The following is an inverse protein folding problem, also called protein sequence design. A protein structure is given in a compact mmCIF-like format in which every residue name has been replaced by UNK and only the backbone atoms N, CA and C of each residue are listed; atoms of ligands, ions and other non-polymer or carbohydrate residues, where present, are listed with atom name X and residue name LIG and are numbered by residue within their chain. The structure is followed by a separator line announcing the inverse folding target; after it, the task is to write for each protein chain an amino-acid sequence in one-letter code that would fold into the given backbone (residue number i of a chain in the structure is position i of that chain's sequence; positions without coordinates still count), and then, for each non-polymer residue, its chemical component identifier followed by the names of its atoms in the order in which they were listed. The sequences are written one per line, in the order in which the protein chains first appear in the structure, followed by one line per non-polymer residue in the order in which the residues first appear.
data_IF_797683301227
#
_entry.id   IF_797683301227
#
_cell.length_a   1.000
_cell.length_b   1.000
_cell.length_c   1.000
_cell.angle_alpha   90.00
_cell.angle_beta   90.00
_cell.angle_gamma   90.00
#
_symmetry.space_group_name_H-M   'P 1'
#
loop_
_entity.id
_entity.type
_entity.pdbx_description
1 polymer ?
#
# COMPACT_ATOMS: atom_id res chain seq x y z
N UNK A 1 13.98 44.74 -23.77
CA UNK A 1 13.95 44.25 -24.77
C UNK A 1 14.74 42.76 -24.89
N UNK A 2 15.95 42.71 -24.60
CA UNK A 2 16.92 41.37 -24.77
C UNK A 2 15.91 40.36 -24.49
N UNK A 3 15.59 39.87 -23.69
CA UNK A 3 14.97 39.10 -23.18
C UNK A 3 13.46 38.75 -24.48
N UNK A 4 13.07 39.44 -24.96
CA UNK A 4 12.72 38.96 -26.35
C UNK A 4 13.34 38.78 -27.53
N UNK A 5 14.42 38.97 -27.32
CA UNK A 5 15.25 38.99 -28.82
C UNK A 5 16.08 37.40 -28.38
N UNK A 6 16.32 37.39 -26.93
CA UNK A 6 16.76 35.91 -26.58
C UNK A 6 16.04 34.59 -26.97
N UNK A 7 14.50 34.68 -26.67
CA UNK A 7 13.60 33.73 -27.02
C UNK A 7 12.82 33.73 -27.85
N UNK A 8 13.82 34.35 -29.24
CA UNK A 8 12.86 34.03 -30.14
C UNK A 8 12.39 32.44 -30.56
N UNK A 9 13.25 31.59 -30.49
CA UNK A 9 12.98 29.95 -30.76
C UNK A 9 11.18 29.90 -30.22
N UNK A 10 10.74 30.59 -29.09
CA UNK A 10 9.56 30.35 -28.48
C UNK A 10 8.19 31.61 -29.45
N UNK A 11 8.63 32.43 -30.45
CA UNK A 11 7.76 33.12 -31.45
C UNK A 11 7.85 32.02 -32.64
N UNK A 12 6.39 32.72 -33.15
CA UNK A 12 5.95 31.62 -34.28
C UNK A 12 7.31 32.03 -35.49
N UNK A 13 6.42 30.87 -36.29
CA UNK A 13 7.57 30.57 -37.81
C UNK A 13 7.96 32.24 -38.87
N UNK A 14 7.10 32.90 -38.59
CA UNK A 14 7.04 34.33 -39.27
C UNK A 14 8.63 35.18 -38.52
N UNK A 15 8.47 35.29 -37.53
CA UNK A 15 9.61 36.14 -36.70
C UNK A 15 10.73 35.08 -36.76
N UNK A 16 11.08 33.88 -36.45
CA UNK A 16 11.48 33.36 -37.03
C UNK A 16 12.78 33.40 -38.17
N UNK A 17 12.14 33.25 -38.92
CA UNK A 17 12.48 33.23 -40.02
C UNK A 17 13.11 34.95 -40.39
N UNK A 18 12.64 35.96 -39.82
CA UNK A 18 12.48 36.94 -40.21
C UNK A 18 13.48 37.95 -39.54
N UNK A 19 14.51 37.06 -38.24
CA UNK A 19 15.41 37.73 -38.06
C UNK A 19 16.39 37.42 -38.14
N UNK A 20 17.05 36.53 -38.77
CA UNK A 20 18.08 36.46 -39.99
C UNK A 20 18.57 37.70 -40.86
N UNK A 21 17.63 38.05 -41.56
CA UNK A 21 17.58 39.19 -42.26
C UNK A 21 17.29 40.36 -41.74
N UNK A 22 16.16 40.95 -40.92
CA UNK A 22 16.16 41.84 -40.18
C UNK A 22 15.48 41.31 -39.01
N UNK A 23 15.67 41.99 -37.86
CA UNK A 23 15.47 41.25 -36.40
C UNK A 23 14.23 42.80 -35.67
N UNK A 24 13.17 42.26 -35.86
CA UNK A 24 11.77 43.34 -36.20
C UNK A 24 11.51 44.14 -34.51
N UNK A 25 12.65 43.17 -33.15
CA UNK A 25 12.64 44.05 -32.26
C UNK A 25 13.68 45.47 -32.43
N UNK A 26 14.49 45.14 -33.14
CA UNK A 26 15.64 46.37 -32.90
C UNK A 26 14.59 47.83 -33.62
N UNK A 27 14.34 48.26 -33.50
CA UNK A 27 13.36 49.53 -33.94
C UNK A 27 14.01 50.46 -34.46
N UNK A 28 13.69 51.03 -35.81
CA UNK A 28 14.28 51.89 -36.13
C UNK A 28 13.67 53.34 -35.86
N UNK A 29 12.42 53.33 -35.30
CA UNK A 29 11.14 54.72 -35.33
C UNK A 29 10.81 54.69 -33.71
N UNK A 30 11.22 53.78 -32.73
CA UNK A 30 10.73 53.82 -31.38
C UNK A 30 11.91 53.71 -30.71
N UNK A 31 11.98 54.86 -29.96
CA UNK A 31 13.27 55.01 -29.20
C UNK A 31 13.31 54.57 -27.08
N UNK A 32 13.44 54.52 -26.23
CA UNK A 32 12.84 54.31 -25.21
C UNK A 32 13.32 55.11 -24.26
N UNK A 33 12.09 55.92 -23.24
CA UNK A 33 12.16 57.03 -22.57
C UNK A 33 12.27 56.42 -21.02
N UNK A 34 13.17 56.53 -19.98
CA UNK A 34 13.57 56.19 -18.97
C UNK A 34 12.54 56.85 -17.84
N UNK A 35 12.32 58.20 -17.97
CA UNK A 35 11.57 59.52 -17.16
C UNK A 35 11.43 60.70 -17.77
N UNK A 36 10.06 61.41 -17.20
CA UNK A 36 9.79 62.45 -18.15
C UNK A 36 10.87 63.21 -17.94
N UNK A 37 11.48 63.11 -17.16
CA UNK A 37 12.77 63.90 -17.45
C UNK A 37 13.42 64.05 -18.42
N UNK A 38 13.38 63.21 -19.11
CA UNK A 38 14.00 63.34 -20.43
C UNK A 38 13.49 63.29 -21.54
N UNK A 39 12.21 64.05 -21.50
CA UNK A 39 10.90 63.89 -22.23
C UNK A 39 11.01 65.49 -22.86
N UNK A 40 11.41 66.18 -24.01
CA UNK A 40 10.35 67.72 -24.09
C UNK A 40 9.27 67.66 -24.42
N UNK A 41 7.94 67.65 -24.10
CA UNK A 41 6.81 67.50 -24.56
C UNK A 41 6.71 69.22 -25.38
N UNK A 42 7.05 68.97 -26.54
CA UNK A 42 7.29 69.51 -27.61
C UNK A 42 6.32 69.15 -29.31
N UNK A 43 5.13 69.18 -29.45
CA UNK A 43 4.51 69.11 -30.29
C UNK A 43 4.02 67.83 -30.17
N UNK A 44 3.47 67.15 -31.49
CA UNK A 44 2.81 65.62 -31.89
C UNK A 44 3.31 64.66 -31.35
N UNK A 45 2.99 63.49 -30.06
CA UNK A 45 4.32 62.73 -30.23
C UNK A 45 3.35 61.19 -29.71
N UNK A 46 3.90 60.59 -29.63
CA UNK A 46 3.12 58.90 -29.34
C UNK A 46 3.79 58.29 -27.94
N UNK A 47 2.91 58.49 -26.84
CA UNK A 47 3.76 57.58 -25.88
C UNK A 47 2.91 56.31 -25.53
N UNK A 48 4.03 55.21 -25.19
CA UNK A 48 3.72 53.68 -24.87
C UNK A 48 4.31 53.37 -23.47
N UNK A 49 3.54 53.98 -22.37
CA UNK A 49 3.62 53.79 -21.10
C UNK A 49 2.95 53.00 -20.24
N UNK A 50 3.62 52.42 -19.00
CA UNK A 50 3.23 51.39 -18.47
C UNK A 50 2.63 51.63 -17.03
N UNK A 51 2.28 51.70 -16.51
CA UNK A 51 0.77 50.35 -16.43
C UNK A 51 -0.13 50.72 -17.20
N UNK A 52 -0.67 49.37 -18.06
CA UNK A 52 -1.48 49.55 -18.62
C UNK A 52 -2.82 50.20 -18.57
N UNK A 53 -3.42 49.77 -17.29
CA UNK A 53 -4.38 50.51 -16.60
C UNK A 53 -4.60 51.64 -15.44
N UNK A 54 -3.30 52.42 -15.83
CA UNK A 54 -3.07 53.68 -15.18
C UNK A 54 -3.11 53.80 -14.01
N UNK A 55 -3.23 52.72 -12.64
CA UNK A 55 -3.32 53.41 -11.61
C UNK A 55 -2.03 54.29 -10.74
N UNK A 56 -0.99 53.87 -11.33
CA UNK A 56 0.05 54.75 -10.70
C UNK A 56 1.12 55.05 -12.07
N UNK A 57 1.82 55.56 -11.75
CA UNK A 57 3.28 55.80 -12.61
C UNK A 57 3.19 56.54 -13.55
N UNK A 58 4.33 56.22 -14.64
CA UNK A 58 4.26 57.16 -16.08
C UNK A 58 3.20 56.80 -16.73
N UNK A 59 2.38 56.19 -17.10
CA UNK A 59 1.32 56.14 -17.28
C UNK A 59 0.18 57.35 -16.70
N UNK A 60 -0.23 57.16 -15.46
CA UNK A 60 -1.00 58.05 -14.68
C UNK A 60 -0.46 59.61 -14.73
N UNK A 61 0.85 59.92 -14.92
CA UNK A 61 1.27 61.11 -15.11
C UNK A 61 1.15 62.15 -16.29
N UNK A 62 1.34 61.04 -17.49
CA UNK A 62 1.27 61.39 -18.74
C UNK A 62 -0.05 62.29 -18.54
N UNK A 63 -0.94 60.62 -18.39
CA UNK A 63 -3.02 61.40 -18.51
C UNK A 63 -3.13 62.12 -17.86
N UNK A 64 -2.85 62.79 -16.39
CA UNK A 64 -3.15 63.31 -15.91
C UNK A 64 -2.98 65.09 -16.68
N UNK A 65 -1.37 65.00 -16.84
CA UNK A 65 -1.27 66.22 -17.93
C UNK A 65 -1.84 66.15 -18.99
N UNK A 66 -2.22 65.28 -19.82
CA UNK A 66 -2.76 65.74 -20.76
C UNK A 66 -4.80 65.61 -21.21
N UNK A 67 -4.84 64.97 -19.96
CA UNK A 67 -6.24 64.81 -20.26
C UNK A 67 -7.32 66.34 -20.16
N UNK A 68 -6.91 67.58 -20.01
CA UNK A 68 -7.22 68.85 -19.81
C UNK A 68 -7.64 69.69 -21.44
N UNK A 69 -6.49 68.70 -22.27
CA UNK A 69 -6.67 69.29 -23.82
C UNK A 69 -7.69 68.50 -24.86
N UNK A 70 -8.48 68.82 -25.26
CA UNK A 70 -9.25 68.03 -26.42
C UNK A 70 -8.16 67.72 -27.31
N UNK A 71 -6.86 68.22 -27.81
CA UNK A 71 -6.01 67.82 -28.85
C UNK A 71 -5.49 66.48 -28.66
N UNK A 72 -5.14 65.71 -27.10
CA UNK A 72 -4.99 65.06 -26.53
C UNK A 72 -6.24 63.43 -26.40
N UNK A 73 -4.96 62.72 -26.95
CA UNK A 73 -6.27 61.14 -26.73
C UNK A 73 -5.29 59.72 -26.11
N UNK A 74 -6.06 58.85 -25.97
CA UNK A 74 -5.76 57.91 -25.33
C UNK A 74 -6.49 56.93 -25.60
N UNK A 75 -5.29 55.99 -25.90
CA UNK A 75 -6.09 54.74 -26.59
C UNK A 75 -5.44 53.11 -25.79
N UNK A 76 -6.66 52.62 -25.11
CA UNK A 76 -6.40 52.04 -24.39
C UNK A 76 -6.73 50.60 -25.09
N UNK A 77 -5.50 49.43 -25.05
CA UNK A 77 -4.93 48.57 -26.06
C UNK A 77 -5.60 46.96 -25.31
N UNK A 78 -5.53 47.21 -23.81
CA UNK A 78 -6.05 45.84 -23.50
C UNK A 78 -7.20 46.04 -22.21
N UNK A 79 -7.71 44.65 -21.76
CA UNK A 79 -8.88 44.43 -21.04
C UNK A 79 -8.20 45.49 -19.52
N UNK A 80 -9.86 45.78 -19.45
CA UNK A 80 -9.54 46.80 -17.89
C UNK A 80 -10.24 45.75 -16.91
N UNK A 81 -9.76 45.87 -15.92
CA UNK A 81 -10.48 45.05 -14.49
C UNK A 81 -10.91 46.61 -14.02
N UNK A 82 -12.38 46.12 -13.25
CA UNK A 82 -13.28 46.86 -12.74
C UNK A 82 -12.22 47.57 -11.36
N UNK A 83 -12.61 48.84 -11.12
CA UNK A 83 -12.09 49.62 -10.09
C UNK A 83 -10.83 50.24 -10.62
N UNK A 84 -10.39 50.46 -11.80
CA UNK A 84 -8.92 50.69 -12.42
C UNK A 84 -9.28 52.07 -12.96
N UNK A 85 -8.56 53.16 -13.31
CA UNK A 85 -8.63 54.23 -13.81
C UNK A 85 -9.01 53.88 -15.21
N UNK A 86 -8.29 53.05 -16.21
CA UNK A 86 -8.46 52.92 -17.10
C UNK A 86 -9.92 51.78 -17.67
N UNK A 87 -10.78 51.84 -16.84
CA UNK A 87 -12.06 51.17 -16.63
C UNK A 87 -12.97 52.37 -16.45
N UNK A 88 -13.11 52.83 -15.57
CA UNK A 88 -13.44 54.34 -15.41
C UNK A 88 -13.61 54.95 -16.29
N UNK A 89 -12.39 55.84 -17.16
CA UNK A 89 -12.44 56.48 -17.95
C UNK A 89 -13.30 56.03 -19.12
N UNK A 90 -13.63 54.75 -19.87
CA UNK A 90 -14.60 54.48 -20.76
C UNK A 90 -15.97 54.65 -20.63
N UNK A 91 -15.93 54.67 -19.24
CA UNK A 91 -17.69 55.49 -19.07
C UNK A 91 -17.56 56.92 -19.37
N UNK A 92 -16.74 57.87 -19.79
CA UNK A 92 -16.23 59.12 -19.84
C UNK A 92 -16.78 60.08 -19.39
N UNK A 93 -16.39 59.79 -18.06
CA UNK A 93 -17.04 60.65 -16.91
C UNK A 93 -16.54 62.28 -17.18
N UNK A 94 -17.23 63.39 -16.70
CA UNK A 94 -17.16 64.71 -17.08
C UNK A 94 -15.35 65.30 -16.11
N UNK A 95 -15.18 64.77 -14.70
CA UNK A 95 -13.95 64.67 -14.79
C UNK A 95 -13.59 63.38 -13.65
N UNK A 96 -12.03 63.60 -13.66
CA UNK A 96 -11.44 62.50 -13.13
C UNK A 96 -10.45 62.98 -11.79
N UNK A 97 -10.34 62.27 -10.88
CA UNK A 97 -9.30 62.47 -9.58
C UNK A 97 -8.09 61.76 -10.26
N UNK A 98 -7.24 63.23 -9.42
CA UNK A 98 -5.71 62.76 -9.55
C UNK A 98 -5.40 62.08 -8.49
N UNK A 99 -3.67 61.34 -8.37
CA UNK A 99 -3.37 60.81 -7.62
C UNK A 99 -3.28 61.84 -6.43
N UNK A 100 -3.70 62.43 -6.45
CA UNK A 100 -3.08 64.14 -5.15
C UNK A 100 -4.54 64.77 -4.67
N UNK A 101 -5.39 63.83 -5.57
CA UNK A 101 -6.96 64.24 -5.18
C UNK A 101 -7.35 65.59 -5.42
N UNK A 102 -7.07 65.85 -6.51
CA UNK A 102 -7.78 67.16 -7.16
C UNK A 102 -8.41 66.60 -8.28
N UNK A 103 -9.35 67.57 -8.56
CA UNK A 103 -10.27 66.65 -10.11
C UNK A 103 -9.77 67.59 -11.12
N UNK A 104 -9.74 67.29 -12.13
CA UNK A 104 -9.18 67.61 -13.58
C UNK A 104 -10.40 67.13 -14.23
N UNK A 105 -10.84 68.41 -15.19
CA UNK A 105 -11.99 67.81 -16.31
C UNK A 105 -11.20 67.26 -17.23
N UNK A 106 -12.36 65.84 -17.78
CA UNK A 106 -11.45 65.31 -18.92
C UNK A 106 -12.13 65.79 -20.29
N UNK A 107 -11.23 66.32 -21.03
CA UNK A 107 -11.55 67.04 -22.49
C UNK A 107 -10.42 65.81 -23.53
N UNK A 108 -9.72 64.88 -23.60
CA UNK A 108 -9.01 64.20 -24.36
C UNK A 108 -10.01 63.40 -24.92
N UNK A 109 -9.69 62.73 -26.17
CA UNK A 109 -10.59 61.47 -26.55
C UNK A 109 -10.17 60.29 -25.81
N UNK A 110 -10.78 59.36 -25.93
CA UNK A 110 -10.86 58.10 -25.40
C UNK A 110 -10.98 57.19 -26.09
N UNK A 111 -10.28 56.12 -26.42
CA UNK A 111 -10.72 55.03 -27.37
C UNK A 111 -10.01 53.92 -26.71
N UNK A 112 -11.15 52.82 -27.24
CA UNK A 112 -10.88 51.33 -26.70
C UNK A 112 -10.45 50.38 -28.24
N UNK A 113 -9.36 50.01 -28.61
CA UNK A 113 -8.77 49.18 -29.29
C UNK A 113 -8.42 47.40 -29.21
N UNK A 114 -9.40 46.24 -28.49
CA UNK A 114 -8.26 45.47 -27.77
C UNK A 114 -7.31 44.51 -28.92
N UNK A 115 -6.52 45.12 -28.61
CA UNK A 115 -5.28 43.65 -28.84
C UNK A 115 -5.24 43.04 -27.46
N UNK A 116 -5.81 42.57 -26.68
CA UNK A 116 -5.98 41.56 -26.20
C UNK A 116 -5.72 40.13 -27.01
N UNK A 117 -4.87 39.35 -26.11
CA UNK A 117 -4.51 38.00 -27.04
C UNK A 117 -5.25 37.06 -26.25
N UNK A 118 -6.51 37.08 -26.37
CA UNK A 118 -7.88 36.18 -25.52
C UNK A 118 -8.12 35.88 -27.00
N UNK A 119 -8.97 33.88 -27.00
CA UNK A 119 -9.77 34.02 -27.45
C UNK A 119 -11.37 34.17 -27.75
N UNK A 120 -11.83 34.32 -28.77
CA UNK A 120 -13.41 34.54 -28.75
C UNK A 120 -14.00 33.48 -28.71
N UNK A 121 -15.21 33.44 -29.13
CA UNK A 121 -16.32 32.35 -28.91
C UNK A 121 -16.07 31.24 -29.77
N UNK A 122 -15.99 31.59 -31.05
CA UNK A 122 -15.61 30.92 -32.36
C UNK A 122 -14.60 30.14 -31.85
N UNK A 123 -13.31 30.52 -31.59
CA UNK A 123 -11.95 29.97 -31.43
C UNK A 123 -12.22 28.70 -30.23
N UNK A 124 -12.71 29.41 -28.86
CA UNK A 124 -13.04 28.50 -27.63
C UNK A 124 -13.85 27.35 -28.25
N UNK A 125 -14.74 27.49 -28.77
CA UNK A 125 -15.97 26.05 -28.94
C UNK A 125 -14.94 25.48 -30.22
N UNK A 126 -14.51 25.93 -31.19
CA UNK A 126 -14.13 25.04 -32.36
C UNK A 126 -12.64 24.28 -31.23
N UNK A 127 -12.09 25.03 -30.27
CA UNK A 127 -11.00 24.34 -29.40
C UNK A 127 -11.51 23.32 -28.61
N UNK A 128 -12.92 23.66 -27.98
CA UNK A 128 -13.24 22.36 -27.41
C UNK A 128 -14.19 21.26 -28.29
N UNK A 129 -14.38 21.58 -29.08
CA UNK A 129 -15.21 20.11 -30.35
C UNK A 129 -13.60 19.83 -30.47
N UNK A 130 -12.70 19.74 -31.06
CA UNK A 130 -11.08 19.47 -31.63
C UNK A 130 -11.05 18.17 -30.32
N UNK A 131 -11.22 19.06 -29.25
CA UNK A 131 -10.80 18.00 -27.66
C UNK A 131 -11.83 17.01 -27.37
N UNK A 132 -13.12 17.66 -27.41
CA UNK A 132 -14.41 17.07 -26.90
C UNK A 132 -13.70 16.18 -25.36
N UNK A 133 -13.68 17.56 -24.57
CA UNK A 133 -13.13 16.35 -23.49
C UNK A 133 -14.39 16.19 -22.31
N UNK A 134 -14.62 15.23 -21.64
CA UNK A 134 -15.56 15.33 -20.77
C UNK A 134 -16.27 16.00 -19.82
N UNK A 135 -15.20 17.03 -18.99
CA UNK A 135 -15.30 18.02 -18.22
C UNK A 135 -14.33 19.32 -18.68
N UNK A 136 -15.25 20.23 -18.79
CA UNK A 136 -14.53 22.05 -18.76
C UNK A 136 -15.35 22.47 -17.71
N UNK A 137 -13.92 23.05 -17.42
CA UNK A 137 -14.27 24.17 -15.96
C UNK A 137 -13.64 25.11 -16.67
N UNK A 138 -14.66 26.49 -16.85
CA UNK A 138 -14.49 27.87 -16.74
C UNK A 138 -13.57 28.94 -15.99
N UNK A 139 -12.77 29.64 -16.32
CA UNK A 139 -11.73 30.29 -15.19
C UNK A 139 -11.56 31.68 -15.60
N UNK A 140 -10.92 32.63 -15.07
CA UNK A 140 -10.36 33.62 -15.66
C UNK A 140 -11.35 34.52 -16.39
N UNK A 141 -12.60 34.61 -16.19
CA UNK A 141 -13.63 35.67 -16.98
C UNK A 141 -14.55 36.27 -16.20
N UNK A 142 -15.34 37.14 -16.58
CA UNK A 142 -15.93 38.23 -15.81
C UNK A 142 -16.96 36.91 -15.78
N UNK A 143 -18.06 37.31 -14.50
CA UNK A 143 -19.02 36.37 -13.85
C UNK A 143 -20.12 36.10 -14.73
N UNK A 144 -20.79 37.05 -15.37
CA UNK A 144 -21.86 37.41 -16.43
C UNK A 144 -21.76 37.10 -17.73
N UNK A 145 -19.90 36.93 -18.01
CA UNK A 145 -19.81 36.44 -19.91
C UNK A 145 -19.29 34.84 -19.52
N UNK A 146 -19.14 34.64 -18.30
CA UNK A 146 -18.71 33.16 -17.97
C UNK A 146 -19.74 32.00 -18.15
N UNK A 147 -21.16 33.00 -17.14
CA UNK A 147 -22.28 32.19 -17.73
C UNK A 147 -22.94 32.33 -18.95
N UNK A 148 -22.81 32.94 -19.67
CA UNK A 148 -23.16 33.41 -20.75
C UNK A 148 -22.48 32.55 -21.50
N UNK A 149 -21.05 32.01 -21.38
CA UNK A 149 -20.15 31.49 -22.25
C UNK A 149 -20.65 29.96 -22.02
N UNK A 150 -21.03 29.64 -20.59
CA UNK A 150 -21.17 28.13 -20.51
C UNK A 150 -22.64 27.94 -20.91
N UNK A 151 -23.66 28.62 -21.23
CA UNK A 151 -24.90 28.47 -21.48
C UNK A 151 -24.79 28.15 -23.05
N UNK A 152 -23.96 28.98 -23.87
CA UNK A 152 -23.98 28.84 -25.07
C UNK A 152 -23.13 27.39 -25.39
N UNK A 153 -22.34 26.86 -24.36
CA UNK A 153 -21.20 26.05 -24.63
C UNK A 153 -22.86 24.88 -24.73
N UNK A 154 -23.25 24.73 -22.94
CA UNK A 154 -24.48 23.62 -22.94
C UNK A 154 -25.67 23.12 -23.94
N UNK A 155 -25.70 24.46 -24.47
CA UNK A 155 -27.05 24.33 -25.74
C UNK A 155 -26.15 23.69 -26.82
N UNK A 156 -24.95 24.05 -26.98
CA UNK A 156 -24.13 23.68 -28.80
C UNK A 156 -24.43 21.54 -28.35
N UNK A 157 -24.27 21.61 -26.71
CA UNK A 157 -23.48 20.10 -26.88
C UNK A 157 -25.03 19.32 -26.82
N UNK A 158 -25.70 20.07 -26.17
CA UNK A 158 -27.39 19.55 -25.74
C UNK A 158 -28.22 18.58 -26.70
N UNK A 159 -28.55 18.80 -27.83
CA UNK A 159 -28.74 17.90 -28.95
C UNK A 159 -27.75 16.61 -29.58
N UNK A 160 -26.28 16.22 -28.80
CA UNK A 160 -25.58 15.27 -29.31
C UNK A 160 -25.31 14.29 -28.28
N UNK A 161 -26.10 13.20 -28.95
CA UNK A 161 -26.18 11.61 -27.84
C UNK A 161 -24.88 11.50 -27.68
N UNK A 162 -23.89 11.70 -28.91
CA UNK A 162 -23.00 11.25 -28.84
C UNK A 162 -21.64 11.67 -27.95
N UNK A 163 -21.80 13.09 -27.46
CA UNK A 163 -20.72 13.68 -27.03
C UNK A 163 -21.06 14.78 -25.92
N UNK A 164 -21.14 14.09 -24.83
CA UNK A 164 -21.16 14.27 -23.32
C UNK A 164 -20.05 15.46 -22.61
N UNK A 165 -20.69 16.73 -22.54
CA UNK A 165 -19.74 17.50 -22.02
C UNK A 165 -19.96 18.47 -20.83
N UNK A 166 -19.77 17.79 -19.66
CA UNK A 166 -20.70 18.94 -18.66
C UNK A 166 -18.72 20.39 -18.31
N UNK A 167 -19.76 21.16 -18.46
CA UNK A 167 -19.56 22.66 -17.92
C UNK A 167 -19.51 23.29 -16.62
N UNK A 168 -18.81 23.37 -15.71
CA UNK A 168 -18.20 24.53 -14.75
C UNK A 168 -17.89 25.49 -14.76
N UNK A 169 -18.08 26.37 -13.77
CA UNK A 169 -17.61 27.41 -13.75
C UNK A 169 -17.52 28.16 -12.55
N UNK A 170 -17.10 27.21 -11.63
CA UNK A 170 -16.97 27.70 -10.14
C UNK A 170 -16.58 29.43 -9.11
N UNK A 171 -17.17 29.06 -8.82
CA UNK A 171 -16.68 30.75 -7.24
C UNK A 171 -15.08 30.37 -7.14
N UNK A 172 -14.55 31.38 -6.68
CA UNK A 172 -13.36 31.69 -5.91
C UNK A 172 -13.96 30.31 -4.21
N UNK A 173 -13.50 29.77 -4.39
CA UNK A 173 -13.15 28.99 -2.77
C UNK A 173 -14.07 27.80 -2.75
N UNK A 174 -14.87 27.71 -4.29
CA UNK A 174 -16.00 26.66 -4.94
C UNK A 174 -14.93 25.29 -5.24
N UNK A 175 -15.05 24.26 -4.72
CA UNK A 175 -14.52 22.46 -4.95
C UNK A 175 -15.40 22.22 -5.99
N UNK A 176 -14.73 21.68 -7.63
CA UNK A 176 -15.13 20.96 -8.51
C UNK A 176 -14.83 19.26 -8.16
N UNK A 177 -15.69 18.67 -7.54
CA UNK A 177 -15.24 17.16 -7.63
C UNK A 177 -15.59 16.17 -8.55
N UNK A 178 -14.68 14.86 -8.80
CA UNK A 178 -14.66 14.43 -10.49
C UNK A 178 -14.40 13.42 -9.67
N UNK A 179 -14.59 12.02 -10.18
CA UNK A 179 -14.76 11.01 -9.99
C UNK A 179 -14.25 10.33 -10.92
N UNK A 180 -12.84 9.59 -10.79
CA UNK A 180 -12.37 9.06 -11.62
C UNK A 180 -12.47 7.54 -11.15
N UNK A 181 -12.67 6.53 -11.97
CA UNK A 181 -12.90 5.43 -11.62
C UNK A 181 -11.53 4.75 -12.82
N UNK A 182 -10.62 4.74 -12.19
CA UNK A 182 -9.27 3.62 -12.91
C UNK A 182 -9.48 2.16 -12.56
N UNK A 183 -9.37 1.24 -13.59
CA UNK A 183 -8.69 -0.61 -13.42
C UNK A 183 -7.48 -0.19 -12.73
N UNK A 184 -7.06 -0.68 -11.90
CA UNK A 184 -5.71 -0.34 -11.05
C UNK A 184 -5.14 -1.78 -12.19
N UNK A 185 -4.02 -1.29 -12.81
CA UNK A 185 -3.52 -2.54 -13.41
C UNK A 185 -2.05 -3.01 -12.74
N UNK A 186 -1.84 -4.13 -12.44
CA UNK A 186 -0.43 -4.82 -11.91
C UNK A 186 -0.10 -5.48 -12.83
N UNK A 187 1.48 -5.38 -13.13
CA UNK A 187 2.15 -6.48 -14.05
C UNK A 187 2.74 -7.19 -13.50
N UNK A 188 3.05 -8.28 -13.72
CA UNK A 188 4.05 -9.70 -13.22
C UNK A 188 5.45 -9.48 -13.56
N UNK A 189 6.23 -9.15 -13.01
CA UNK A 189 7.98 -9.05 -13.52
C UNK A 189 8.42 -10.36 -12.97
N UNK A 190 9.51 -10.65 -12.97
CA UNK A 190 10.48 -11.68 -13.07
C UNK A 190 10.41 -13.28 -13.54
N UNK A 191 10.70 -14.25 -12.35
CA UNK A 191 10.36 -15.21 -13.14
C UNK A 191 8.69 -15.36 -12.71
N UNK A 192 7.89 -14.98 -12.32
CA UNK A 192 6.48 -15.00 -12.19
C UNK A 192 6.07 -15.05 -14.14
N UNK A 193 6.96 -14.40 -14.84
CA UNK A 193 6.45 -13.96 -15.96
C UNK A 193 7.04 -14.98 -17.30
N UNK A 194 7.73 -15.79 -16.47
CA UNK A 194 8.28 -16.97 -17.34
C UNK A 194 7.61 -17.62 -18.30
N UNK A 195 6.35 -18.21 -17.24
CA UNK A 195 5.77 -18.51 -18.46
C UNK A 195 4.09 -17.83 -18.79
N UNK A 196 3.62 -17.87 -19.53
CA UNK A 196 2.42 -17.40 -19.99
C UNK A 196 1.76 -17.65 -19.68
N UNK A 197 0.74 -16.33 -18.83
CA UNK A 197 -0.36 -16.47 -17.80
C UNK A 197 -1.37 -16.72 -18.72
N UNK A 198 -1.99 -17.93 -17.79
CA UNK A 198 -3.29 -18.30 -17.88
C UNK A 198 -4.89 -18.26 -17.32
N UNK A 199 -5.86 -17.42 -17.75
CA UNK A 199 -6.99 -17.12 -17.19
C UNK A 199 -7.23 -18.40 -16.05
N UNK A 200 -7.23 -17.36 -14.82
CA UNK A 200 -7.63 -18.70 -13.82
C UNK A 200 -6.85 -19.16 -13.18
N UNK A 201 -5.39 -19.36 -13.56
CA UNK A 201 -4.27 -19.51 -12.63
C UNK A 201 -3.76 -18.31 -11.50
N UNK A 202 -3.70 -19.27 -10.53
CA UNK A 202 -3.07 -18.92 -9.42
C UNK A 202 -1.82 -17.81 -9.33
N UNK A 203 -1.84 -16.34 -9.40
CA UNK A 203 -0.89 -15.79 -9.09
C UNK A 203 -0.42 -15.49 -7.45
N UNK A 204 0.93 -16.08 -6.89
CA UNK A 204 1.15 -15.59 -5.88
C UNK A 204 2.57 -15.31 -5.79
N UNK A 205 2.66 -13.56 -5.09
CA UNK A 205 3.64 -13.38 -5.27
C UNK A 205 3.63 -11.87 -4.07
N UNK A 206 4.95 -10.97 -4.12
CA UNK A 206 4.83 -9.71 -3.36
C UNK A 206 4.18 -8.55 -4.21
N UNK A 207 3.24 -7.76 -3.91
CA UNK A 207 2.61 -6.73 -4.61
C UNK A 207 3.96 -5.64 -4.09
N UNK A 208 4.19 -4.90 -5.03
CA UNK A 208 5.02 -3.77 -5.24
C UNK A 208 4.24 -2.59 -5.88
N UNK A 209 3.89 -1.44 -5.01
CA UNK A 209 3.36 -0.44 -5.43
C UNK A 209 4.33 0.56 -5.01
N UNK A 210 4.86 1.65 -6.39
CA UNK A 210 5.50 2.44 -6.56
C UNK A 210 4.73 3.47 -7.52
N UNK A 211 4.24 4.53 -6.63
CA UNK A 211 3.53 5.61 -7.11
C UNK A 211 1.96 5.27 -7.66
N UNK A 212 1.87 5.26 -8.67
CA UNK A 212 0.33 4.24 -9.33
C UNK A 212 0.65 3.19 -10.26
N UNK A 213 1.71 2.94 -10.05
CA UNK A 213 2.42 1.57 -10.73
C UNK A 213 2.39 0.53 -9.90
N UNK A 214 1.54 -0.71 -10.22
CA UNK A 214 1.42 -2.27 -9.32
C UNK A 214 2.30 -2.77 -10.26
N UNK A 215 3.09 -3.67 -9.34
CA UNK A 215 4.42 -5.00 -9.90
C UNK A 215 3.71 -5.96 -9.22
N UNK A 216 3.93 -7.07 -9.63
CA UNK A 216 3.13 -8.53 -9.06
C UNK A 216 5.26 -9.43 -9.39
N UNK A 217 5.51 -9.48 -8.10
CA UNK A 217 6.95 -9.99 -8.56
C UNK A 217 7.41 -11.22 -7.36
N UNK A 218 7.94 -12.22 -7.91
CA UNK A 218 8.30 -13.73 -6.63
C UNK A 218 9.30 -12.75 -5.56
N UNK A 219 9.34 -13.12 -4.34
CA UNK A 219 10.16 -12.94 -3.17
C UNK A 219 11.66 -12.91 -3.40
N UNK A 220 12.13 -14.05 -4.35
CA UNK A 220 12.95 -14.19 -5.07
C UNK A 220 13.93 -13.10 -5.60
N UNK A 221 13.20 -12.40 -6.81
CA UNK A 221 13.16 -11.28 -7.84
C UNK A 221 13.27 -9.80 -6.94
N UNK A 222 13.05 -9.69 -5.94
CA UNK A 222 12.48 -8.39 -5.28
C UNK A 222 14.20 -7.39 -5.12
N UNK A 223 14.81 -7.72 -4.67
CA UNK A 223 16.19 -7.28 -4.71
C UNK A 223 16.41 -7.00 -6.15
N UNK A 224 15.81 -7.44 -7.78
CA UNK A 224 16.39 -7.68 -8.63
C UNK A 224 15.48 -6.33 -9.75
N UNK A 225 13.99 -6.27 -9.27
CA UNK A 225 13.50 -5.26 -9.62
C UNK A 225 12.99 -4.08 -8.80
N UNK A 226 14.00 -4.17 -7.60
CA UNK A 226 13.18 -3.18 -6.38
C UNK A 226 14.88 -2.80 -5.75
N UNK A 227 14.45 -1.71 -5.02
CA UNK A 227 15.80 -1.61 -4.05
C UNK A 227 15.46 -2.10 -2.43
N UNK A 228 14.85 -2.93 -2.54
CA UNK A 228 14.20 -3.62 -1.58
C UNK A 228 14.95 -5.10 -1.52
N UNK A 229 15.80 -5.63 -0.08
CA UNK A 229 16.55 -6.47 -0.31
C UNK A 229 15.63 -7.26 0.79
N UNK A 230 15.58 -8.81 0.57
CA UNK A 230 15.06 -9.80 1.47
C UNK A 230 16.01 -10.43 2.98
N UNK A 231 15.49 -10.31 4.26
CA UNK A 231 15.99 -10.41 4.99
C UNK A 231 15.42 -11.35 5.75
N UNK A 232 16.20 -12.22 5.72
CA UNK A 232 15.48 -13.75 7.10
C UNK A 232 16.49 -12.95 8.87
N UNK A 233 16.03 -13.39 9.93
CA UNK A 233 16.41 -13.31 10.50
C UNK A 233 16.67 -14.51 11.38
N UNK A 234 17.89 -15.22 11.68
CA UNK A 234 18.13 -16.48 12.37
C UNK A 234 18.03 -16.44 13.90
N UNK A 235 17.17 -16.94 14.64
CA UNK A 235 17.17 -16.79 16.12
C UNK A 235 18.13 -18.06 16.81
N UNK A 236 18.86 -17.81 17.87
CA UNK A 236 19.40 -19.04 18.87
C UNK A 236 19.43 -18.49 20.15
N UNK A 237 19.21 -19.31 20.96
CA UNK A 237 19.06 -19.39 22.47
C UNK A 237 19.57 -20.60 22.95
N UNK A 238 20.61 -20.14 23.71
CA UNK A 238 21.47 -20.91 24.32
C UNK A 238 20.81 -21.03 25.60
N UNK A 239 20.37 -22.59 26.37
CA UNK A 239 19.21 -22.79 27.66
C UNK A 239 20.25 -23.49 28.20
N UNK A 240 20.74 -23.32 29.83
CA UNK A 240 21.33 -24.62 30.75
C UNK A 240 20.70 -25.75 30.72
N UNK A 241 21.06 -26.86 30.74
CA UNK A 241 20.56 -28.17 30.74
C UNK A 241 21.38 -29.31 31.05
N UNK A 242 21.00 -29.88 32.47
CA UNK A 242 21.97 -30.72 33.22
C UNK A 242 21.38 -32.16 32.92
N UNK A 243 20.01 -32.13 32.60
CA UNK A 243 19.24 -33.26 32.67
C UNK A 243 19.84 -34.41 31.76
N UNK A 244 19.02 -35.86 31.59
CA UNK A 244 19.44 -37.06 31.11
C UNK A 244 18.94 -36.30 29.53
N UNK A 245 19.79 -36.69 28.40
CA UNK A 245 19.13 -36.29 26.93
C UNK A 245 17.94 -37.49 26.90
N UNK A 246 17.85 -38.57 27.04
CA UNK A 246 16.80 -39.63 26.66
C UNK A 246 15.05 -38.91 27.54
N UNK A 247 15.35 -38.25 28.45
CA UNK A 247 14.10 -38.00 29.01
C UNK A 247 13.92 -36.71 28.20
N UNK A 248 14.93 -35.61 28.05
CA UNK A 248 14.18 -34.72 27.06
C UNK A 248 13.59 -34.87 25.18
N UNK A 249 14.26 -36.26 24.99
CA UNK A 249 13.68 -36.72 24.18
C UNK A 249 12.60 -37.31 23.77
N UNK A 250 11.68 -38.37 25.28
CA UNK A 250 11.02 -38.38 25.50
C UNK A 250 9.78 -37.23 25.61
N UNK A 251 10.33 -36.34 26.20
CA UNK A 251 8.96 -35.44 26.41
C UNK A 251 8.82 -34.40 25.29
N UNK A 252 9.51 -34.36 24.48
CA UNK A 252 9.67 -33.73 23.11
C UNK A 252 8.58 -34.63 22.01
N UNK A 253 9.12 -35.48 22.35
CA UNK A 253 8.32 -36.60 21.41
C UNK A 253 6.50 -36.97 22.16
N UNK A 254 6.55 -36.86 23.07
CA UNK A 254 5.38 -36.25 23.79
C UNK A 254 4.45 -34.99 23.69
N UNK A 255 5.19 -33.97 23.20
CA UNK A 255 4.80 -32.68 23.08
C UNK A 255 4.33 -32.45 21.70
N UNK A 256 5.15 -33.03 20.49
CA UNK A 256 4.75 -33.73 19.16
C UNK A 256 5.55 -34.92 18.54
N UNK A 257 4.35 -35.42 18.01
CA UNK A 257 5.08 -36.75 16.76
C UNK A 257 5.84 -36.52 16.26
N UNK A 258 6.12 -35.04 15.52
CA UNK A 258 7.56 -34.97 14.82
C UNK A 258 8.55 -34.78 14.96
N UNK A 259 9.14 -34.97 16.10
CA UNK A 259 10.34 -34.93 16.14
C UNK A 259 11.23 -35.92 15.70
N UNK A 260 12.47 -35.59 14.56
CA UNK A 260 13.49 -36.32 13.58
C UNK A 260 14.75 -35.56 14.19
N UNK A 261 15.37 -37.31 14.65
CA UNK A 261 16.82 -36.98 15.39
C UNK A 261 17.66 -36.96 13.55
N UNK A 262 18.59 -36.47 13.90
CA UNK A 262 19.61 -36.08 12.66
C UNK A 262 20.87 -36.76 12.98
N UNK A 263 20.66 -37.95 12.14
CA UNK A 263 22.10 -38.46 12.23
C UNK A 263 23.25 -38.47 11.45
N UNK A 264 24.23 -38.37 11.83
CA UNK A 264 25.53 -37.95 11.38
C UNK A 264 26.18 -36.29 11.32
N UNK A 265 25.79 -35.57 12.67
CA UNK A 265 26.33 -35.01 13.64
C UNK A 265 27.52 -35.36 14.89
N UNK A 266 28.45 -34.58 14.86
CA UNK A 266 29.05 -34.56 15.36
C UNK A 266 28.56 -34.52 17.35
N UNK A 267 27.54 -33.87 17.36
CA UNK A 267 26.60 -33.70 18.55
C UNK A 267 24.87 -33.88 18.53
N UNK A 268 24.13 -34.36 19.31
CA UNK A 268 22.99 -34.98 19.50
C UNK A 268 22.25 -33.91 19.10
N UNK A 269 21.32 -33.86 18.11
CA UNK A 269 20.68 -32.91 17.21
C UNK A 269 19.63 -33.45 17.26
N UNK A 270 18.40 -32.57 17.65
CA UNK A 270 17.07 -32.63 16.74
C UNK A 270 16.15 -31.74 16.43
N UNK A 271 15.15 -32.00 15.66
CA UNK A 271 14.43 -31.31 14.09
C UNK A 271 13.14 -31.49 14.86
N UNK A 272 12.56 -30.50 15.47
CA UNK A 272 11.16 -30.29 16.16
C UNK A 272 10.37 -29.24 15.12
N UNK A 273 8.93 -30.05 15.29
CA UNK A 273 8.06 -29.04 14.13
C UNK A 273 8.92 -28.89 12.74
N UNK A 274 9.54 -29.68 12.36
CA UNK A 274 10.40 -29.29 10.88
C UNK A 274 11.04 -27.63 10.75
N UNK A 275 11.41 -27.07 11.74
CA UNK A 275 11.19 -25.57 11.78
C UNK A 275 12.52 -25.45 13.23
N UNK A 276 12.12 -25.81 13.87
CA UNK A 276 13.20 -25.71 15.23
C UNK A 276 14.18 -26.73 15.22
N UNK A 277 15.31 -26.70 15.17
CA UNK A 277 16.84 -27.38 15.49
C UNK A 277 17.22 -27.18 17.18
N UNK A 278 17.63 -28.47 18.02
CA UNK A 278 17.97 -28.42 18.86
C UNK A 278 18.98 -29.21 18.67
N UNK A 279 20.21 -28.61 19.39
CA UNK A 279 21.24 -29.13 19.72
C UNK A 279 21.90 -29.24 21.14
N UNK A 280 22.35 -30.60 21.67
CA UNK A 280 22.47 -30.76 22.88
C UNK A 280 23.93 -31.17 23.27
N UNK A 281 24.60 -29.75 24.01
CA UNK A 281 25.86 -29.85 24.44
C UNK A 281 25.55 -30.40 26.00
N UNK A 282 27.62 -30.32 26.25
CA UNK A 282 27.49 -30.72 27.68
C UNK A 282 27.45 -29.67 28.28
N UNK A 283 25.99 -29.75 29.48
CA UNK A 283 25.61 -28.12 30.26
C UNK A 283 24.75 -27.26 29.69
N UNK A 284 24.12 -27.87 28.31
CA UNK A 284 23.28 -26.65 27.66
C UNK A 284 22.77 -27.18 26.26
N UNK A 285 21.49 -26.37 26.16
CA UNK A 285 20.47 -27.10 25.25
C UNK A 285 20.79 -25.60 24.45
N UNK A 286 21.33 -25.76 22.57
CA UNK A 286 21.30 -24.69 21.90
C UNK A 286 19.99 -24.92 21.30
N UNK A 287 18.59 -24.03 20.87
CA UNK A 287 17.48 -23.85 20.20
C UNK A 287 18.15 -23.30 18.80
N UNK A 288 17.84 -23.17 17.52
CA UNK A 288 18.09 -22.48 16.59
C UNK A 288 17.24 -22.46 15.87
N UNK A 289 16.25 -21.42 14.99
CA UNK A 289 15.52 -21.22 14.00
C UNK A 289 15.23 -20.25 13.66
N UNK A 290 14.71 -20.12 12.50
CA UNK A 290 13.94 -18.66 11.64
C UNK A 290 12.54 -18.27 11.90
N UNK A 291 13.17 -16.89 12.69
CA UNK A 291 11.98 -15.88 13.09
C UNK A 291 11.51 -15.90 12.41
N UNK A 292 9.83 -16.05 12.94
CA UNK A 292 8.56 -15.68 12.41
C UNK A 292 7.58 -16.25 13.58
N UNK A 293 6.44 -15.62 13.78
CA UNK A 293 5.48 -15.63 14.23
C UNK A 293 5.08 -17.25 15.05
N UNK A 294 4.64 -17.73 13.76
CA UNK A 294 4.59 -19.20 14.20
C UNK A 294 5.86 -19.72 14.76
N UNK A 295 7.59 -19.96 14.18
CA UNK A 295 8.16 -20.25 14.56
C UNK A 295 8.99 -20.07 15.74
N UNK A 296 8.41 -18.70 15.93
CA UNK A 296 8.75 -18.32 17.76
C UNK A 296 7.83 -19.20 18.81
N UNK A 297 6.59 -19.17 18.88
CA UNK A 297 6.03 -19.58 19.30
C UNK A 297 5.99 -21.49 19.44
N UNK A 298 6.74 -21.66 18.28
CA UNK A 298 7.43 -23.25 18.48
C UNK A 298 8.59 -23.17 19.56
N UNK A 299 9.43 -22.45 18.73
CA UNK A 299 10.67 -21.95 20.17
C UNK A 299 10.14 -21.89 21.45
N UNK A 300 9.05 -21.12 22.00
CA UNK A 300 8.52 -21.01 23.08
C UNK A 300 8.43 -22.41 23.92
N UNK A 301 7.42 -22.98 23.20
CA UNK A 301 6.88 -24.04 23.65
C UNK A 301 8.22 -25.21 23.72
N UNK A 302 9.35 -25.75 23.22
CA UNK A 302 10.39 -26.15 23.53
C UNK A 302 11.11 -25.64 24.41
N UNK A 303 11.01 -24.41 24.40
CA UNK A 303 12.30 -23.73 25.64
C UNK A 303 11.30 -24.13 26.63
N UNK A 304 10.09 -23.86 27.04
CA UNK A 304 9.32 -24.43 28.23
C UNK A 304 9.46 -25.72 28.74
N UNK A 305 9.49 -26.64 27.74
CA UNK A 305 9.92 -28.19 27.65
C UNK A 305 11.18 -28.58 28.27
N UNK A 306 11.60 -27.80 27.96
CA UNK A 306 13.62 -27.69 27.97
C UNK A 306 13.40 -27.44 29.78
N UNK A 307 12.98 -26.00 30.02
CA UNK A 307 12.88 -25.71 31.54
C UNK A 307 12.21 -26.64 32.34
N UNK A 308 11.36 -27.42 31.92
CA UNK A 308 10.18 -27.85 33.04
C UNK A 308 10.91 -29.42 33.34
N UNK A 309 11.84 -29.82 32.07
CA UNK A 309 12.59 -31.05 32.39
C UNK A 309 13.98 -30.76 33.12
N UNK A 310 14.50 -29.39 33.06
CA UNK A 310 15.35 -29.08 33.80
C UNK A 310 15.05 -29.33 36.00
N UNK A 311 13.79 -28.22 35.82
CA UNK A 311 13.82 -27.75 37.07
C UNK A 311 12.61 -29.10 37.83
N UNK A 312 12.52 -30.24 37.12
CA UNK A 312 11.83 -31.50 38.21
C UNK A 312 12.88 -32.55 38.34
N UNK A 313 13.91 -32.52 39.52
CA UNK A 313 15.06 -33.08 39.72
C UNK A 313 14.20 -35.02 40.41
N UNK A 314 13.06 -34.81 40.48
CA UNK A 314 12.32 -36.21 40.90
C UNK A 314 11.94 -36.80 39.65
N UNK A 315 11.90 -36.67 38.27
CA UNK A 315 11.49 -37.29 37.46
C UNK A 315 12.88 -37.80 36.63
N UNK A 316 13.88 -36.58 36.84
CA UNK A 316 15.62 -37.32 36.73
C UNK A 316 15.94 -38.46 37.09
N UNK A 317 15.19 -39.07 38.16
CA UNK A 317 15.64 -40.18 39.00
C UNK A 317 14.28 -41.38 38.49
N UNK A 318 13.63 -41.32 37.70
CA UNK A 318 12.74 -42.22 37.31
C UNK A 318 12.36 -42.58 36.27
N UNK A 319 14.08 -43.46 35.82
CA UNK A 319 13.28 -44.41 34.65
C UNK A 319 13.89 -46.05 34.67
N UNK A 320 13.18 -46.77 35.35
CA UNK A 320 13.13 -48.25 35.31
C UNK A 320 12.65 -48.58 33.70
N UNK A 321 13.05 -48.86 32.63
CA UNK A 321 12.25 -49.16 31.35
C UNK A 321 11.12 -50.30 32.06
N UNK A 322 10.22 -50.27 31.75
CA UNK A 322 9.56 -51.44 32.42
C UNK A 322 9.33 -52.74 31.57
N UNK A 323 9.97 -53.48 32.23
CA UNK A 323 10.15 -54.64 31.95
C UNK A 323 8.76 -55.99 31.49
N UNK A 324 8.88 -56.05 30.08
CA UNK A 324 7.34 -56.31 29.70
C UNK A 324 6.84 -57.73 30.22
N UNK A 325 8.34 -58.36 30.36
CA UNK A 325 8.03 -59.67 30.95
C UNK A 325 7.10 -59.79 32.60
N UNK A 326 7.73 -58.68 33.80
CA UNK A 326 7.31 -58.37 34.86
C UNK A 326 5.79 -57.76 34.93
N UNK A 327 5.61 -56.77 33.65
CA UNK A 327 4.06 -56.47 33.71
C UNK A 327 2.88 -57.69 33.38
N UNK A 328 3.96 -58.56 32.09
CA UNK A 328 3.22 -59.72 32.07
C UNK A 328 2.67 -60.56 32.98
N UNK A 329 3.57 -61.06 34.13
CA UNK A 329 3.77 -61.49 34.51
C UNK A 329 2.68 -61.45 35.85
N UNK A 330 2.65 -60.04 36.35
CA UNK A 330 1.61 -59.42 36.94
C UNK A 330 0.35 -59.24 36.93
N UNK A 331 0.29 -59.11 35.30
CA UNK A 331 -1.21 -58.87 34.89
C UNK A 331 -2.01 -60.42 34.82
N UNK A 332 -0.87 -60.76 34.60
CA UNK A 332 -1.99 -62.85 35.04
C UNK A 332 -1.96 -63.00 36.07
N UNK A 333 -1.16 -62.84 37.38
CA UNK A 333 -1.47 -62.73 38.47
C UNK A 333 -3.02 -61.97 38.92
N UNK A 334 -2.90 -61.20 38.17
CA UNK A 334 -4.05 -59.83 38.95
C UNK A 334 -5.22 -60.29 38.26
N UNK A 335 -5.52 -60.94 36.70
CA UNK A 335 -6.98 -61.16 35.99
C UNK A 335 -6.88 -62.92 37.05
N UNK A 336 -6.46 -63.68 37.40
CA UNK A 336 -6.39 -64.97 37.95
C UNK A 336 -6.79 -64.73 39.52
N UNK A 337 -6.61 -63.77 40.25
CA UNK A 337 -6.96 -63.19 41.97
C UNK A 337 -8.44 -62.66 41.50
N UNK A 338 -8.91 -61.96 40.48
CA UNK A 338 -10.01 -61.29 39.80
C UNK A 338 -10.82 -62.20 39.54
N UNK A 339 -10.53 -63.07 38.64
CA UNK A 339 -11.59 -64.23 38.15
C UNK A 339 -11.56 -65.55 38.31
N UNK A 340 -10.08 -66.06 39.08
CA UNK A 340 -10.09 -67.29 39.28
C UNK A 340 -9.49 -68.17 38.19
N UNK A 341 -8.18 -68.94 38.75
CA UNK A 341 -7.18 -69.78 38.03
C UNK A 341 -7.56 -70.23 36.80
N UNK A 342 -9.19 -70.92 36.68
CA UNK A 342 -9.60 -72.45 35.84
C UNK A 342 -9.89 -71.11 34.62
N UNK A 343 -10.67 -70.05 34.73
CA UNK A 343 -10.97 -68.83 34.21
C UNK A 343 -9.99 -67.78 33.03
N UNK A 344 -8.60 -68.01 33.02
CA UNK A 344 -7.30 -67.48 32.58
C UNK A 344 -6.33 -68.35 31.86
N UNK A 345 -6.49 -67.85 30.35
CA UNK A 345 -5.68 -68.75 29.55
C UNK A 345 -4.95 -68.31 28.85
N UNK A 346 -3.37 -68.90 28.64
CA UNK A 346 -2.58 -68.35 28.17
C UNK A 346 -2.64 -68.37 26.41
N UNK A 347 -2.44 -67.36 25.95
CA UNK A 347 -2.27 -68.09 24.11
C UNK A 347 -1.24 -67.38 23.90
N UNK A 348 -0.27 -67.60 23.42
CA UNK A 348 0.92 -67.60 22.32
C UNK A 348 2.30 -66.47 23.17
N UNK A 349 2.49 -66.11 24.28
CA UNK A 349 3.09 -65.78 24.85
C UNK A 349 2.66 -64.05 24.78
N UNK A 350 1.67 -63.25 24.07
CA UNK A 350 1.44 -62.33 24.12
C UNK A 350 0.04 -62.11 24.45
N UNK A 351 -1.08 -62.52 24.05
CA UNK A 351 -2.30 -62.77 24.58
C UNK A 351 -2.63 -63.22 25.64
N UNK A 352 -3.45 -62.71 26.55
CA UNK A 352 -4.45 -63.62 27.48
C UNK A 352 -5.47 -63.78 27.08
N UNK A 353 -6.13 -64.65 27.23
CA UNK A 353 -7.84 -64.70 27.31
C UNK A 353 -8.41 -65.30 28.51
N UNK A 354 -9.67 -64.01 29.43
CA UNK A 354 -9.85 -64.39 30.04
C UNK A 354 -11.56 -65.00 29.78
N UNK A 355 -11.93 -66.33 30.25
CA UNK A 355 -13.53 -66.53 29.89
C UNK A 355 -14.23 -66.72 31.51
N UNK A 356 -15.65 -66.35 31.48
CA UNK A 356 -16.41 -66.27 32.55
C UNK A 356 -18.00 -66.04 31.83
N UNK A 357 -18.62 -67.04 32.12
CA UNK A 357 -19.90 -67.72 31.98
C UNK A 357 -20.36 -67.40 30.33
N UNK A 358 -19.67 -68.64 29.73
CA UNK A 358 -19.44 -68.65 28.49
C UNK A 358 -18.71 -67.55 27.48
N UNK A 359 -18.15 -65.98 27.82
CA UNK A 359 -17.66 -65.38 27.63
C UNK A 359 -15.90 -65.24 27.36
N UNK A 360 -15.63 -64.75 26.08
CA UNK A 360 -14.70 -64.82 26.11
C UNK A 360 -13.78 -64.05 25.88
N UNK A 361 -12.82 -63.20 26.45
CA UNK A 361 -12.41 -61.73 26.26
C UNK A 361 -11.09 -61.92 26.23
N UNK A 362 -10.17 -61.04 25.19
CA UNK A 362 -8.39 -61.40 24.94
C UNK A 362 -8.07 -59.69 25.60
N UNK A 363 -6.97 -60.59 25.80
CA UNK A 363 -6.40 -59.02 26.18
C UNK A 363 -4.62 -59.23 25.70
N UNK A 364 -4.58 -58.08 24.89
CA UNK A 364 -2.91 -57.88 24.22
C UNK A 364 -1.92 -57.67 24.82
N UNK A 365 -1.70 -57.90 25.82
CA UNK A 365 -0.44 -57.48 26.13
C UNK A 365 0.54 -56.37 25.53
N UNK A 366 1.24 -56.35 24.42
CA UNK A 366 1.58 -55.30 23.68
C UNK A 366 0.76 -53.90 23.18
N UNK A 367 0.04 -54.18 22.68
CA UNK A 367 -0.95 -52.93 22.08
C UNK A 367 -2.48 -52.66 23.46
N UNK A 368 -2.40 -53.37 24.55
CA UNK A 368 -3.36 -53.58 25.72
C UNK A 368 -4.75 -52.92 25.42
N UNK A 369 -4.98 -53.46 24.24
CA UNK A 369 -6.18 -53.80 23.51
C UNK A 369 -7.43 -55.04 24.35
N UNK A 370 -8.29 -54.91 24.52
CA UNK A 370 -9.00 -55.62 24.79
C UNK A 370 -10.37 -55.68 23.95
N UNK A 371 -10.55 -57.35 23.81
CA UNK A 371 -11.22 -57.90 22.76
C UNK A 371 -12.19 -58.80 22.99
N UNK A 372 -13.76 -58.82 23.01
CA UNK A 372 -14.43 -59.65 23.19
C UNK A 372 -14.57 -60.39 21.60
N UNK A 373 -15.02 -61.68 21.98
CA UNK A 373 -15.05 -62.85 20.83
C UNK A 373 -16.93 -62.42 20.44
N UNK A 374 -17.43 -61.87 19.30
CA UNK A 374 -18.46 -61.26 19.04
C UNK A 374 -19.49 -62.41 19.31
N UNK A 375 -20.69 -62.82 20.34
CA UNK A 375 -21.95 -63.22 20.86
C UNK A 375 -23.05 -62.72 21.19
N UNK A 376 -23.55 -61.95 20.05
CA UNK A 376 -24.63 -61.32 19.49
C UNK A 376 -25.51 -60.97 21.14
N UNK A 377 -24.97 -60.28 22.02
CA UNK A 377 -25.80 -59.95 23.30
C UNK A 377 -25.16 -58.80 23.94
N UNK A 378 -26.21 -57.30 24.34
CA UNK A 378 -25.23 -56.34 24.40
C UNK A 378 -24.95 -55.79 25.63
N UNK A 379 -24.04 -56.90 26.57
CA UNK A 379 -23.51 -56.51 27.84
C UNK A 379 -22.24 -56.33 28.23
N UNK A 380 -21.50 -55.38 27.43
CA UNK A 380 -20.32 -55.04 27.44
C UNK A 380 -19.56 -55.14 28.97
N UNK A 381 -20.04 -55.24 29.86
CA UNK A 381 -19.77 -55.13 31.42
C UNK A 381 -18.28 -55.79 31.92
N UNK A 382 -18.17 -57.20 31.18
CA UNK A 382 -16.82 -58.10 31.25
C UNK A 382 -15.59 -57.37 31.31
N UNK A 383 -15.95 -56.82 29.31
CA UNK A 383 -14.82 -56.13 28.56
C UNK A 383 -14.38 -54.88 29.49
N UNK A 384 -15.42 -54.04 29.48
CA UNK A 384 -15.02 -52.74 30.40
C UNK A 384 -14.16 -53.17 31.52
N UNK A 385 -14.61 -54.07 32.43
CA UNK A 385 -13.85 -54.06 33.69
C UNK A 385 -12.67 -54.75 33.50
N UNK A 386 -12.51 -55.75 32.46
CA UNK A 386 -10.89 -56.00 32.16
C UNK A 386 -9.97 -55.47 31.29
N UNK A 387 -10.42 -54.08 30.60
CA UNK A 387 -10.24 -52.56 30.13
C UNK A 387 -9.42 -51.93 31.49
N UNK A 388 -10.20 -51.64 32.61
CA UNK A 388 -9.97 -50.82 33.38
C UNK A 388 -8.83 -51.89 34.44
N UNK A 389 -9.23 -52.74 34.71
CA UNK A 389 -8.06 -53.45 35.60
C UNK A 389 -7.01 -53.68 34.65
N UNK A 390 -6.95 -53.51 33.64
CA UNK A 390 -5.53 -54.22 32.58
C UNK A 390 -5.07 -52.29 32.77
N UNK A 391 -5.89 -51.42 32.65
CA UNK A 391 -5.24 -49.89 32.96
C UNK A 391 -4.80 -49.16 34.07
N UNK A 392 -5.41 -49.59 35.25
CA UNK A 392 -4.87 -49.56 36.66
C UNK A 392 -3.33 -50.14 37.06
N UNK A 393 -3.78 -51.53 36.42
CA UNK A 393 -2.19 -52.03 36.75
C UNK A 393 -1.02 -51.21 36.17
N UNK A 394 -1.29 -50.94 34.61
CA UNK A 394 -0.51 -50.42 33.85
C UNK A 394 -0.38 -48.60 34.60
N UNK A 395 -1.00 -47.77 35.11
CA UNK A 395 -0.94 -47.12 35.64
C UNK A 395 -0.23 -46.51 37.16
N UNK A 396 -0.21 -48.16 37.65
CA UNK A 396 -0.35 -48.22 38.65
C UNK A 396 2.06 -48.68 38.59
N UNK A 397 2.15 -49.03 37.44
CA UNK A 397 3.80 -49.48 37.61
C UNK A 397 4.18 -48.54 36.95
N UNK A 398 3.92 -47.07 36.03
CA UNK A 398 3.82 -46.13 35.70
C UNK A 398 3.23 -44.53 36.35
N UNK A 399 4.04 -45.17 37.49
CA UNK A 399 3.42 -43.61 38.69
C UNK A 399 4.08 -42.06 37.72
N UNK A 400 4.61 -42.04 36.29
CA UNK A 400 5.29 -40.64 36.15
C UNK A 400 4.55 -40.38 34.33
N UNK A 401 3.54 -40.97 34.68
CA UNK A 401 2.44 -40.08 33.59
C UNK A 401 1.44 -39.68 33.81
#
# INVERSE_FOLDING_TARGET
MAVYQTYVNAMNDKIRKAININNPFVFKHISNLKSMDHFDDIGPSVVMASPGMMQSGLSRELFESWCTDKRNGVIIAGYCVEGTLAKHIMSEPEEITTMSGQKLQLKMSVDYISFSAHTDYQQTSEFIRALKPPHVILVHGEQNEMARLKAALIREYEDNDLVHIEVHNPRNTEAVTLNFRGEKLAKVMGSLADQRCVQGQRVAGILVKKNFNYHILNPCDLSTYTELTVSTVKQSQAIPFTGPYSLLVCHLRNLTGDVEELEGTEKNTLKIFKSITLVHEVGMVLLEWIANPLNDMYADVVTTVVLEVQSNPKAQKGLSIMDMDVFQARLEVMLQDMFGEECVAFIDGKNIAVTVDRRVVHVCVESRTVVCEENGYEDDSLREMVELAVQRLYDALNPVI
#
